data_IF_146049050356
#
_entry.id   IF_146049050356
#
_cell.length_a   1.000
_cell.length_b   1.000
_cell.length_c   1.000
_cell.angle_alpha   90.00
_cell.angle_beta   90.00
_cell.angle_gamma   90.00
#
_symmetry.space_group_name_H-M   'P 1'
#
loop_
_entity.id
_entity.type
_entity.pdbx_description
1 polymer ?
#
# COMPACT_ATOMS: atom_id res chain seq x y z
N UNK A 1 29.32 -49.59 -21.18
CA UNK A 1 28.44 -49.84 -21.14
C UNK A 1 27.33 -48.30 -20.36
N UNK A 2 26.53 -48.13 -21.18
CA UNK A 2 26.00 -47.84 -22.50
C UNK A 2 25.62 -46.25 -22.99
N UNK A 3 25.23 -46.71 -24.59
CA UNK A 3 25.16 -45.82 -26.06
C UNK A 3 24.15 -44.52 -25.11
N UNK A 4 25.00 -43.27 -25.83
CA UNK A 4 24.72 -42.66 -27.32
C UNK A 4 22.99 -42.63 -27.74
N UNK A 5 22.19 -41.23 -27.41
CA UNK A 5 21.04 -40.74 -27.80
C UNK A 5 22.06 -39.78 -28.94
N UNK A 6 21.52 -39.82 -30.18
CA UNK A 6 21.34 -39.46 -31.79
C UNK A 6 20.45 -38.90 -32.52
N UNK A 7 19.46 -38.02 -32.75
CA UNK A 7 18.91 -38.11 -33.42
C UNK A 7 17.91 -36.46 -33.30
N UNK A 8 18.34 -35.94 -34.43
CA UNK A 8 18.39 -35.51 -35.88
C UNK A 8 16.90 -36.19 -36.37
N UNK A 9 16.30 -34.86 -36.59
CA UNK A 9 15.43 -34.58 -37.67
C UNK A 9 14.92 -33.15 -38.02
N UNK A 10 15.65 -33.22 -39.55
CA UNK A 10 15.33 -31.95 -40.09
C UNK A 10 13.79 -32.24 -40.37
N UNK A 11 12.97 -30.92 -40.42
CA UNK A 11 11.98 -30.55 -41.50
C UNK A 11 11.98 -28.94 -41.61
N UNK A 12 12.76 -29.07 -42.82
CA UNK A 12 12.47 -27.81 -43.80
C UNK A 12 11.17 -28.25 -45.18
N UNK A 13 9.98 -27.05 -45.32
CA UNK A 13 9.49 -27.15 -46.21
C UNK A 13 8.74 -26.08 -46.52
N UNK A 14 8.81 -24.48 -46.69
CA UNK A 14 8.66 -24.08 -48.50
C UNK A 14 7.33 -24.02 -48.20
N UNK A 15 6.91 -22.46 -48.70
CA UNK A 15 6.56 -21.67 -50.11
C UNK A 15 5.61 -20.80 -49.59
N UNK A 16 6.51 -19.80 -49.67
CA UNK A 16 5.88 -18.21 -50.55
C UNK A 16 5.61 -18.58 -52.14
N UNK A 17 5.11 -17.52 -52.95
CA UNK A 17 4.47 -16.61 -52.56
C UNK A 17 3.16 -16.18 -53.35
N UNK A 18 2.50 -14.85 -53.20
CA UNK A 18 2.28 -14.05 -54.48
C UNK A 18 0.77 -13.39 -53.91
N UNK A 19 1.13 -11.77 -53.88
CA UNK A 19 0.45 -10.90 -54.15
C UNK A 19 -1.19 -10.97 -54.74
N UNK A 20 -1.99 -9.99 -54.35
CA UNK A 20 -2.69 -9.27 -55.15
C UNK A 20 -3.53 -8.11 -54.53
N UNK A 21 -3.33 -7.43 -55.04
CA UNK A 21 -3.51 -5.66 -54.96
C UNK A 21 -5.34 -5.09 -55.23
N UNK A 22 -5.81 -4.57 -54.13
CA UNK A 22 -7.37 -4.36 -55.14
C UNK A 22 -7.20 -2.72 -54.54
N UNK A 23 -8.40 -1.77 -54.82
CA UNK A 23 -8.04 -0.51 -55.63
C UNK A 23 -8.36 0.37 -54.61
N UNK A 24 -7.74 1.80 -54.91
CA UNK A 24 -8.11 3.15 -54.07
C UNK A 24 -9.70 3.37 -55.07
N UNK A 25 -10.51 3.50 -54.02
CA UNK A 25 -11.47 4.33 -54.82
C UNK A 25 -11.64 5.84 -54.06
N UNK A 26 -11.92 6.96 -55.02
CA UNK A 26 -12.07 8.08 -54.47
C UNK A 26 -13.71 8.37 -54.20
N UNK A 27 -14.28 8.51 -52.90
CA UNK A 27 -15.50 9.16 -52.60
C UNK A 27 -15.16 10.69 -51.65
N UNK A 28 -15.33 11.36 -52.14
CA UNK A 28 -15.36 12.95 -51.94
C UNK A 28 -16.63 13.06 -50.83
N UNK A 29 -16.53 13.12 -49.45
CA UNK A 29 -17.36 13.21 -48.58
C UNK A 29 -17.11 15.41 -47.96
N UNK A 30 -17.66 15.67 -49.11
CA UNK A 30 -17.12 16.89 -47.90
C UNK A 30 -18.55 17.05 -46.69
N UNK A 31 -18.08 16.45 -45.61
CA UNK A 31 -18.93 16.76 -44.02
C UNK A 31 -18.47 18.13 -43.60
N UNK A 32 -19.33 19.26 -43.26
CA UNK A 32 -18.88 20.57 -42.64
C UNK A 32 -18.54 19.89 -41.46
N UNK A 33 -17.16 20.31 -40.93
CA UNK A 33 -16.55 19.57 -39.61
C UNK A 33 -16.92 20.97 -38.68
N UNK A 34 -18.41 21.13 -38.21
CA UNK A 34 -18.50 21.99 -36.87
C UNK A 34 -17.53 21.59 -35.88
N UNK A 35 -17.02 22.71 -35.48
CA UNK A 35 -16.16 22.53 -34.79
C UNK A 35 -16.38 22.22 -33.20
N UNK A 36 -16.02 20.89 -32.47
CA UNK A 36 -15.82 20.67 -31.02
C UNK A 36 -16.00 21.36 -30.48
N UNK A 37 -17.10 22.10 -29.93
CA UNK A 37 -17.42 23.10 -28.83
C UNK A 37 -15.96 22.29 -27.78
N UNK A 38 -15.09 23.16 -27.42
CA UNK A 38 -14.29 22.69 -26.71
C UNK A 38 -14.87 22.18 -25.39
N UNK A 39 -14.81 21.55 -24.44
CA UNK A 39 -15.10 21.03 -23.86
C UNK A 39 -14.75 21.65 -22.30
N UNK A 40 -15.87 22.49 -21.77
CA UNK A 40 -15.00 23.65 -20.79
C UNK A 40 -14.80 22.54 -19.41
N UNK A 41 -12.81 23.27 -19.31
CA UNK A 41 -12.44 22.02 -17.83
C UNK A 41 -13.03 22.69 -16.94
N UNK A 42 -13.91 21.97 -16.52
CA UNK A 42 -14.67 21.69 -14.99
C UNK A 42 -13.14 21.25 -14.26
N UNK A 43 -12.70 22.28 -13.96
CA UNK A 43 -11.60 21.75 -12.57
C UNK A 43 -12.10 21.16 -11.53
N UNK A 44 -12.26 19.65 -11.50
CA UNK A 44 -12.01 18.85 -10.68
C UNK A 44 -11.65 19.08 -9.48
N UNK A 45 -11.75 19.59 -8.71
CA UNK A 45 -10.77 20.61 -7.61
C UNK A 45 -10.47 19.10 -6.61
N UNK A 46 -9.21 18.74 -7.07
CA UNK A 46 -8.53 17.78 -6.17
C UNK A 46 -8.96 18.32 -4.73
N UNK A 47 -9.64 17.46 -4.07
CA UNK A 47 -9.69 17.93 -2.36
C UNK A 47 -8.43 17.15 -2.04
N UNK A 48 -7.47 18.36 -1.27
CA UNK A 48 -6.12 17.76 -0.89
C UNK A 48 -6.56 17.55 0.61
N UNK A 49 -6.04 16.79 1.29
CA UNK A 49 -6.32 16.57 2.47
C UNK A 49 -5.29 17.73 3.56
N UNK A 50 -5.87 18.29 4.34
CA UNK A 50 -5.75 19.18 5.32
C UNK A 50 -5.59 18.79 6.42
N UNK A 51 -5.05 17.80 6.50
CA UNK A 51 -4.76 16.91 7.86
C UNK A 51 -3.53 17.62 8.91
N UNK A 52 -3.21 17.64 10.29
CA UNK A 52 -2.71 18.03 10.75
C UNK A 52 -2.38 16.94 11.81
N UNK A 53 -1.01 16.84 12.43
CA UNK A 53 -0.77 15.99 13.70
C UNK A 53 -1.99 16.28 14.53
N UNK A 54 -2.57 17.23 15.05
CA UNK A 54 -3.69 17.37 16.22
C UNK A 54 -5.06 16.93 15.56
N UNK A 55 -5.34 16.62 14.07
CA UNK A 55 -6.42 15.96 13.45
C UNK A 55 -6.72 14.91 12.90
N UNK A 56 -5.50 14.11 12.97
CA UNK A 56 -5.03 12.97 12.69
C UNK A 56 -5.91 11.52 13.31
N UNK A 57 -7.16 10.81 13.16
CA UNK A 57 -7.78 10.29 13.61
C UNK A 57 -6.81 8.84 13.87
N UNK A 58 -7.15 8.59 15.52
CA UNK A 58 -6.08 7.72 16.54
C UNK A 58 -7.20 6.90 16.98
N UNK A 59 -6.43 5.80 17.19
CA UNK A 59 -7.17 4.25 17.17
C UNK A 59 -6.43 3.56 19.05
N UNK A 60 -7.30 3.27 19.70
CA UNK A 60 -6.97 2.80 21.32
C UNK A 60 -6.29 1.16 20.65
N UNK A 61 -5.48 1.01 21.53
CA UNK A 61 -5.20 -0.61 21.48
C UNK A 61 -6.07 -1.92 21.54
N UNK A 62 -7.37 -1.30 22.62
CA UNK A 62 -8.39 -2.02 22.77
C UNK A 62 -9.42 -2.39 21.53
N UNK A 63 -9.04 -1.37 20.64
CA UNK A 63 -10.32 -1.06 19.31
C UNK A 63 -9.25 -1.89 18.52
N UNK A 64 -7.95 -1.72 18.54
CA UNK A 64 -7.18 -2.69 17.24
C UNK A 64 -7.74 -3.96 17.64
N UNK A 65 -7.14 -4.14 18.73
CA UNK A 65 -7.07 -5.75 19.34
C UNK A 65 -8.23 -6.27 18.70
N UNK A 66 -9.49 -5.80 19.22
CA UNK A 66 -10.73 -6.51 18.71
C UNK A 66 -10.92 -6.66 17.12
N UNK A 67 -10.53 -5.41 16.46
CA UNK A 67 -10.48 -5.34 15.48
C UNK A 67 -9.43 -6.48 14.49
N UNK A 68 -8.39 -6.58 14.87
CA UNK A 68 -7.80 -7.85 14.74
C UNK A 68 -8.10 -9.53 14.68
N UNK A 69 -8.66 -9.48 16.28
CA UNK A 69 -9.06 -10.64 16.67
C UNK A 69 -10.81 -10.89 15.58
N UNK A 70 -11.56 -10.56 15.21
CA UNK A 70 -12.43 -10.29 14.34
C UNK A 70 -11.75 -10.77 13.20
N UNK A 71 -11.04 -10.20 12.25
CA UNK A 71 -10.37 -10.66 11.30
C UNK A 71 -9.67 -11.64 10.93
N UNK A 72 -9.29 -12.51 12.18
CA UNK A 72 -8.85 -14.15 12.53
C UNK A 72 -6.96 -14.03 12.77
N UNK A 73 -6.69 -12.65 13.56
CA UNK A 73 -5.01 -12.20 13.94
C UNK A 73 -4.29 -12.10 12.66
N UNK A 74 -4.48 -13.11 11.67
CA UNK A 74 -3.44 -13.06 10.51
C UNK A 74 -3.69 -11.75 9.64
N UNK A 75 -2.84 -10.48 9.90
CA UNK A 75 -3.09 -9.09 9.29
C UNK A 75 -1.90 -9.17 8.22
N UNK A 76 -1.06 -9.99 8.36
CA UNK A 76 -0.32 -10.47 6.97
C UNK A 76 -0.67 -10.88 5.88
N UNK A 77 -1.82 -12.15 5.89
CA UNK A 77 -2.25 -12.47 4.70
C UNK A 77 -3.10 -11.70 3.65
N UNK A 78 -2.97 -11.90 2.51
CA UNK A 78 -3.15 -11.46 1.29
C UNK A 78 -4.70 -10.85 1.43
N UNK A 79 -5.33 -11.23 2.38
CA UNK A 79 -6.94 -10.98 2.44
C UNK A 79 -7.46 -10.24 3.44
N UNK A 80 -6.17 -9.31 4.24
CA UNK A 80 -6.59 -8.71 5.56
C UNK A 80 -7.01 -6.99 4.68
N UNK A 81 -7.80 -7.00 5.58
CA UNK A 81 -8.34 -5.70 5.41
C UNK A 81 -7.55 -4.46 5.98
N UNK A 82 -7.12 -4.50 7.32
CA UNK A 82 -6.44 -3.65 7.85
C UNK A 82 -4.57 -3.95 7.52
N UNK A 83 -3.83 -2.83 7.56
CA UNK A 83 -2.99 -2.93 7.73
C UNK A 83 -2.11 -2.25 8.52
N UNK A 84 -1.47 -2.79 9.36
CA UNK A 84 0.07 -1.94 10.28
C UNK A 84 1.42 -1.90 10.29
N UNK A 85 1.08 -0.58 10.38
CA UNK A 85 2.71 0.14 9.85
C UNK A 85 3.19 0.67 10.94
N UNK A 86 4.44 -0.46 11.66
CA UNK A 86 5.74 -0.35 12.67
C UNK A 86 6.50 0.86 11.78
N UNK A 87 6.52 2.28 12.76
CA UNK A 87 7.76 3.31 12.06
C UNK A 87 8.99 3.37 13.26
N UNK A 88 8.89 2.33 13.88
CA UNK A 88 10.19 2.36 14.60
C UNK A 88 11.46 1.82 13.72
N UNK A 89 12.21 2.34 14.61
CA UNK A 89 14.12 2.20 14.36
C UNK A 89 14.54 0.70 14.74
N UNK A 90 15.79 1.42 15.68
CA UNK A 90 16.58 0.84 17.00
C UNK A 90 15.73 -0.26 17.91
N UNK A 91 14.77 0.69 17.88
CA UNK A 91 13.55 0.44 19.24
C UNK A 91 12.62 -0.52 18.65
N UNK A 92 12.44 -1.05 17.49
CA UNK A 92 11.70 -2.19 16.93
C UNK A 92 11.75 -3.75 17.86
N UNK A 93 13.21 -3.56 18.41
CA UNK A 93 13.26 -5.03 18.90
C UNK A 93 12.22 -4.54 20.29
N UNK A 94 12.31 -6.20 21.20
CA UNK A 94 11.52 -5.81 22.26
C UNK A 94 9.98 -6.84 21.81
N UNK A 95 9.90 -6.80 20.86
CA UNK A 95 8.52 -7.61 20.32
C UNK A 95 7.90 -6.11 19.27
N UNK A 96 6.98 -6.91 18.29
CA UNK A 96 6.20 -5.76 17.24
C UNK A 96 4.28 -6.68 17.25
N UNK A 97 3.46 -5.88 16.90
CA UNK A 97 2.35 -6.59 16.66
C UNK A 97 2.54 -7.56 15.77
N UNK A 98 1.91 -8.45 15.52
CA UNK A 98 1.81 -9.66 15.12
C UNK A 98 1.25 -9.21 13.13
N UNK A 99 1.82 -9.88 12.29
CA UNK A 99 1.33 -9.35 10.95
C UNK A 99 1.84 -7.36 10.71
N UNK A 100 2.14 -7.12 11.36
CA UNK A 100 2.89 -5.14 10.98
C UNK A 100 3.74 -5.63 10.06
N UNK A 101 3.69 -4.55 9.27
CA UNK A 101 5.18 -3.97 8.70
C UNK A 101 5.86 -3.14 8.76
N UNK A 102 7.06 -3.50 9.47
CA UNK A 102 8.52 -2.71 10.09
C UNK A 102 8.93 -1.95 8.55
N UNK A 103 8.82 -0.25 8.59
CA UNK A 103 8.95 0.44 7.69
C UNK A 103 9.82 2.15 8.52
N UNK A 104 11.38 1.39 9.29
CA UNK A 104 11.63 2.47 9.59
C UNK A 104 11.53 4.35 9.48
N UNK A 105 11.06 5.16 9.85
CA UNK A 105 10.73 6.37 9.69
C UNK A 105 12.18 7.11 9.05
N UNK A 106 13.08 6.91 9.51
CA UNK A 106 14.53 7.42 8.93
C UNK A 106 14.52 6.57 7.53
N UNK A 107 14.43 5.80 7.05
CA UNK A 107 13.78 5.33 5.85
C UNK A 107 12.93 4.84 5.13
N UNK A 108 11.54 5.72 5.54
CA UNK A 108 10.40 5.51 5.36
C UNK A 108 10.63 5.99 3.69
N UNK A 109 10.29 4.98 2.55
CA UNK A 109 9.72 5.66 1.39
C UNK A 109 8.53 4.68 0.93
N UNK A 110 7.14 6.30 1.42
CA UNK A 110 5.92 6.45 1.23
C UNK A 110 5.78 6.08 0.01
N UNK A 111 6.28 6.37 -1.48
CA UNK A 111 5.71 6.22 -2.39
C UNK A 111 5.59 4.65 -2.77
N UNK A 112 6.63 3.57 -2.26
CA UNK A 112 6.58 1.93 -2.49
C UNK A 112 5.58 1.21 -1.17
N UNK A 113 5.28 2.13 0.02
CA UNK A 113 4.56 1.80 0.67
C UNK A 113 2.70 1.89 0.15
N UNK A 114 2.90 3.19 -0.35
CA UNK A 114 1.67 3.52 -1.40
C UNK A 114 1.25 2.41 -1.82
N UNK A 115 2.27 2.06 -2.87
CA UNK A 115 1.75 0.71 -3.60
C UNK A 115 1.57 -0.40 -3.02
N UNK A 116 1.87 -0.92 -1.92
CA UNK A 116 1.83 -2.05 -1.31
C UNK A 116 1.19 -2.01 -0.01
N UNK A 117 0.19 -1.00 0.29
CA UNK A 117 -1.17 -1.11 0.69
C UNK A 117 -2.06 -0.44 -0.06
N UNK A 118 -2.26 -0.46 -1.26
CA UNK A 118 -2.97 0.02 -2.37
C UNK A 118 -4.83 -0.80 -2.20
N UNK A 119 -4.57 -2.19 -1.64
CA UNK A 119 -5.64 -3.17 -1.48
C UNK A 119 -6.46 -3.14 0.02
N UNK A 120 -5.48 -2.46 0.89
CA UNK A 120 -6.07 -2.24 2.56
C UNK A 120 -6.85 -1.14 1.96
N UNK A 121 -8.37 -1.08 3.37
CA UNK A 121 -8.91 -0.30 3.44
C UNK A 121 -8.81 0.27 4.69
N UNK A 122 -8.24 -0.36 5.65
CA UNK A 122 -8.01 0.87 6.86
C UNK A 122 -6.15 0.61 7.07
N UNK A 123 -5.67 1.34 7.32
CA UNK A 123 -4.06 1.32 7.61
C UNK A 123 -3.66 2.33 8.95
N UNK A 124 -2.92 1.81 10.08
CA UNK A 124 -2.57 1.78 10.96
C UNK A 124 -1.15 2.10 11.46
N UNK A 125 -0.49 3.82 11.52
CA UNK A 125 0.26 3.74 11.77
C UNK A 125 0.98 3.67 13.32
N UNK A 126 1.81 3.06 13.46
CA UNK A 126 2.38 3.40 14.87
C UNK A 126 4.04 3.49 15.17
N UNK A 127 4.34 4.15 15.97
CA UNK A 127 5.71 3.98 16.59
C UNK A 127 5.59 3.64 18.66
N UNK A 128 7.29 3.94 18.95
CA UNK A 128 7.26 3.22 20.04
C UNK A 128 5.84 4.08 20.73
N UNK A 129 5.84 5.59 21.07
CA UNK A 129 4.55 6.62 21.97
C UNK A 129 3.49 6.76 21.32
N UNK A 130 3.91 7.12 19.80
CA UNK A 130 3.27 7.43 18.91
C UNK A 130 2.97 9.09 18.86
N UNK A 131 3.86 9.56 19.52
CA UNK A 131 3.96 11.09 19.59
C UNK A 131 4.36 11.94 18.64
N UNK A 132 5.39 11.36 17.89
CA UNK A 132 6.26 12.67 17.10
C UNK A 132 6.08 11.31 15.32
N UNK A 133 7.11 10.19 15.71
CA UNK A 133 7.26 9.51 13.94
C UNK A 133 6.22 9.02 13.72
N UNK A 134 5.47 8.10 14.43
CA UNK A 134 4.26 7.28 14.02
C UNK A 134 2.75 8.81 13.35
N UNK A 135 2.85 9.66 13.68
CA UNK A 135 1.88 10.83 13.30
C UNK A 135 2.29 11.61 12.08
N UNK A 136 3.74 11.52 11.77
CA UNK A 136 4.59 12.40 11.08
C UNK A 136 4.96 11.45 9.34
N UNK A 137 4.89 9.67 9.86
CA UNK A 137 4.82 9.04 8.87
C UNK A 137 3.29 8.72 8.36
N UNK A 138 2.59 8.72 9.12
CA UNK A 138 0.67 8.92 8.72
C UNK A 138 0.58 10.15 7.68
N UNK A 139 1.64 11.24 8.06
CA UNK A 139 0.99 12.45 7.40
C UNK A 139 1.65 12.46 5.83
N UNK A 140 3.28 11.79 5.93
CA UNK A 140 3.85 11.76 4.96
C UNK A 140 3.23 10.87 3.74
N UNK A 141 2.51 10.20 4.13
CA UNK A 141 2.06 9.20 3.52
C UNK A 141 0.79 9.45 3.03
N UNK A 142 -0.36 10.54 3.64
CA UNK A 142 -1.46 11.15 2.84
C UNK A 142 -1.04 12.12 2.39
N UNK A 143 -0.13 12.65 2.07
CA UNK A 143 0.50 13.73 1.14
C UNK A 143 1.17 13.00 -0.38
N UNK A 144 1.50 11.21 0.24
CA UNK A 144 1.79 11.09 -1.08
C UNK A 144 0.76 10.52 -1.83
N UNK A 145 -0.35 9.89 -1.02
CA UNK A 145 -1.41 9.55 -1.37
C UNK A 145 -2.60 10.56 -2.68
N UNK A 146 -2.15 11.74 -1.72
CA UNK A 146 -3.02 12.97 -2.41
C UNK A 146 -1.99 13.38 -3.58
N UNK A 147 -0.62 13.16 -3.88
CA UNK A 147 0.07 13.63 -4.82
C UNK A 147 0.08 13.07 -5.79
N UNK A 148 -0.17 11.68 -5.81
CA UNK A 148 -0.57 10.34 -6.70
C UNK A 148 -1.82 10.41 -7.28
N UNK A 149 -2.52 10.96 -6.65
CA UNK A 149 -4.03 10.91 -6.74
C UNK A 149 -4.01 12.50 -7.76
N UNK A 150 -3.59 13.23 -7.42
CA UNK A 150 -3.78 14.49 -8.65
C UNK A 150 -2.66 13.84 -9.57
N UNK A 151 -1.70 13.10 -9.36
CA UNK A 151 -0.99 13.04 -10.84
C UNK A 151 -1.84 11.77 -11.52
N UNK A 152 -2.40 11.34 -10.96
CA UNK A 152 -3.68 10.24 -11.48
C UNK A 152 -5.08 10.77 -12.64
N UNK A 153 -5.24 12.10 -12.45
CA UNK A 153 -6.07 12.71 -13.34
C UNK A 153 -7.61 12.80 -12.47
N UNK A 154 -7.47 12.26 -10.99
CA UNK A 154 -8.30 12.17 -9.85
C UNK A 154 -9.69 10.71 -10.09
N UNK A 155 -8.78 10.05 -11.15
CA UNK A 155 -9.68 8.65 -11.87
C UNK A 155 -8.96 7.08 -11.45
N UNK A 156 -7.33 7.84 -11.22
CA UNK A 156 -6.44 6.34 -10.85
C UNK A 156 -6.25 6.50 -10.10
N UNK A 157 -7.08 7.01 -8.96
CA UNK A 157 -6.87 7.08 -7.15
C UNK A 157 -6.98 5.79 -6.54
N UNK A 158 -6.09 4.62 -6.79
CA UNK A 158 -6.51 3.53 -6.02
C UNK A 158 -6.76 3.77 -4.38
N UNK A 159 -8.19 3.26 -3.96
CA UNK A 159 -8.37 3.71 -2.55
C UNK A 159 -8.49 5.23 -2.32
N UNK A 160 -9.63 5.84 -2.85
CA UNK A 160 -10.17 7.21 -2.37
C UNK A 160 -10.52 6.72 -0.61
N UNK A 161 -11.13 5.56 -0.38
CA UNK A 161 -11.89 5.27 0.96
C UNK A 161 -10.88 4.63 2.05
N UNK A 162 -9.49 4.57 1.56
CA UNK A 162 -8.71 4.29 2.55
C UNK A 162 -8.47 5.05 4.06
N UNK A 163 -8.79 4.59 4.98
CA UNK A 163 -8.99 4.74 6.75
C UNK A 163 -7.48 4.91 7.52
N UNK A 164 -7.01 6.11 7.27
CA UNK A 164 -5.90 6.40 8.20
C UNK A 164 -5.71 6.50 9.66
N UNK A 165 -5.16 6.09 10.03
CA UNK A 165 -5.45 5.48 12.16
C UNK A 165 -3.90 5.67 12.54
N UNK A 166 -3.71 6.06 13.48
CA UNK A 166 -2.20 6.48 14.26
C UNK A 166 -2.85 5.16 15.79
N UNK A 167 -2.00 4.63 15.77
CA UNK A 167 -2.10 4.07 17.35
C UNK A 167 -1.66 4.76 18.53
N UNK A 168 -2.92 4.42 19.02
CA UNK A 168 -2.47 5.97 20.47
C UNK A 168 -1.78 4.89 21.73
N UNK A 169 -0.82 5.78 22.48
CA UNK A 169 0.37 5.52 23.28
C UNK A 169 1.25 4.45 22.37
N UNK A 170 1.40 4.40 20.81
CA UNK A 170 2.57 3.35 20.37
C UNK A 170 2.59 2.02 20.94
N UNK A 171 3.60 1.34 20.20
CA UNK A 171 3.61 0.01 21.08
C UNK A 171 3.92 0.05 22.76
N UNK A 172 4.31 0.96 23.32
CA UNK A 172 4.09 1.10 24.68
C UNK A 172 3.49 0.48 25.22
N UNK A 173 2.13 1.04 24.90
CA UNK A 173 0.70 0.95 25.49
C UNK A 173 -0.15 -0.14 24.66
N UNK A 174 0.42 -0.51 23.84
CA UNK A 174 0.06 -1.84 23.41
C UNK A 174 0.71 -2.56 23.88
N UNK A 175 2.20 -2.89 24.46
CA UNK A 175 2.68 -3.99 25.11
C UNK A 175 2.15 -4.01 26.62
N UNK A 176 2.09 -3.19 27.16
CA UNK A 176 1.18 -2.83 28.27
C UNK A 176 0.28 -4.01 28.74
N UNK A 177 -0.83 -4.11 27.66
CA UNK A 177 -1.92 -4.87 27.61
C UNK A 177 -1.99 -6.24 26.85
N UNK A 178 -1.29 -6.06 25.85
CA UNK A 178 -0.77 -6.99 24.47
C UNK A 178 -0.12 -8.12 24.83
N UNK A 179 1.24 -7.74 25.07
CA UNK A 179 2.30 -8.01 25.17
C UNK A 179 2.73 -9.83 25.27
N UNK A 180 1.75 -10.34 26.33
CA UNK A 180 2.21 -11.80 26.24
C UNK A 180 1.07 -12.51 25.35
N UNK A 181 0.32 -11.84 24.75
CA UNK A 181 -0.67 -12.44 23.97
C UNK A 181 0.08 -12.68 22.44
N UNK A 182 0.58 -14.07 22.13
CA UNK A 182 0.64 -14.57 21.13
C UNK A 182 -0.36 -13.82 19.81
N UNK A 183 -1.25 -14.40 20.09
CA UNK A 183 -2.16 -14.20 19.04
C UNK A 183 -2.02 -12.69 18.55
N UNK A 184 -1.33 -11.47 19.08
CA UNK A 184 -2.02 -10.09 18.79
C UNK A 184 -0.39 -9.62 18.54
N UNK A 185 0.48 -10.50 19.47
CA UNK A 185 2.22 -10.23 19.64
C UNK A 185 3.34 -10.70 19.10
N UNK A 186 3.94 -10.69 18.31
CA UNK A 186 5.29 -11.43 17.94
C UNK A 186 6.77 -10.83 18.62
N UNK A 187 7.63 -11.65 18.70
CA UNK A 187 9.03 -11.35 19.37
C UNK A 187 9.12 -10.78 20.42
N UNK A 188 8.06 -10.99 21.65
CA UNK A 188 7.99 -10.08 22.52
C UNK A 188 9.24 -10.51 24.09
N UNK A 189 10.17 -9.88 24.08
CA UNK A 189 11.29 -10.18 25.10
C UNK A 189 10.99 -9.71 26.25
N UNK A 190 10.41 -9.82 26.93
CA UNK A 190 10.23 -9.52 28.71
C UNK A 190 11.70 -8.86 28.92
N UNK A 191 12.69 -9.23 28.58
CA UNK A 191 13.92 -9.02 29.48
C UNK A 191 14.45 -7.35 29.08
N UNK A 192 13.85 -7.41 27.50
CA UNK A 192 14.30 -5.85 27.03
C UNK A 192 13.08 -5.05 27.56
N UNK A 193 11.88 -5.14 28.58
CA UNK A 193 11.05 -4.46 28.60
C UNK A 193 11.19 -4.49 30.21
N UNK A 194 11.67 -5.00 31.22
CA UNK A 194 11.91 -5.07 32.76
C UNK A 194 12.77 -4.20 32.77
N UNK A 195 13.95 -4.25 32.30
CA UNK A 195 15.22 -3.12 32.02
C UNK A 195 14.82 -1.17 32.41
N UNK A 196 13.52 -1.49 31.16
CA UNK A 196 13.34 -0.03 31.29
C UNK A 196 12.25 0.64 31.43
N UNK A 197 12.20 -0.45 33.06
CA UNK A 197 11.13 0.29 34.34
C UNK A 197 11.83 0.41 35.30
N UNK A 198 13.24 0.54 35.25
CA UNK A 198 13.92 0.77 36.48
C UNK A 198 14.11 2.21 36.16
#
# INVERSE_FOLDING_TARGET
MHARFLLLFMWQALRRPLISACPQQPFLAVLTATAPKSPSRSTRRTIMSMETVATLKRISADNLARMLREQGADVSSEGSKIAIVDVRDDDYLGGHIKGSINCPSRALDTPTLLRRLADKETVVFHCMLSQQRGPSAALRYLREKDAAAARAGGLGAQNIHQKLLVLDRGFQGWQEKFAEDKSLTEGYRKDLWDDMML
#
